data_IF_668765111801
#
_entry.id   IF_668765111801
#
_cell.length_a   1.000
_cell.length_b   1.000
_cell.length_c   1.000
_cell.angle_alpha   90.00
_cell.angle_beta   90.00
_cell.angle_gamma   90.00
#
_symmetry.space_group_name_H-M   'P 1'
#
loop_
_entity.id
_entity.type
_entity.pdbx_description
1 polymer ?
#
# COMPACT_ATOMS: atom_id res chain seq x y z
N UNK A 1 -18.87 -20.38 -8.51
CA UNK A 1 -19.24 -19.46 -9.06
C UNK A 1 -18.01 -18.16 -8.88
N UNK A 2 -18.44 -17.00 -9.80
CA UNK A 2 -17.19 -16.29 -10.56
C UNK A 2 -17.74 -15.19 -10.06
N UNK A 3 -16.83 -14.22 -9.46
CA UNK A 3 -16.75 -12.95 -9.05
C UNK A 3 -15.60 -11.77 -9.70
N UNK A 4 -15.24 -10.59 -9.81
CA UNK A 4 -14.59 -10.10 -10.51
C UNK A 4 -14.60 -8.93 -9.16
N UNK A 5 -13.31 -8.46 -8.79
CA UNK A 5 -12.79 -6.96 -7.63
C UNK A 5 -12.02 -6.08 -8.22
N UNK A 6 -12.21 -5.25 -7.99
CA UNK A 6 -10.91 -3.86 -8.55
C UNK A 6 -11.16 -3.35 -7.39
N UNK A 7 -9.60 -2.91 -6.94
CA UNK A 7 -8.78 -2.26 -5.69
C UNK A 7 -7.85 -1.28 -6.46
N UNK A 8 -7.54 -0.42 -5.75
CA UNK A 8 -6.64 0.78 -5.92
C UNK A 8 -5.41 -0.07 -4.76
N UNK A 9 -4.28 0.71 -5.10
CA UNK A 9 -2.98 0.97 -4.24
C UNK A 9 -3.39 1.89 -3.23
N UNK A 10 -2.38 1.76 -2.28
CA UNK A 10 -2.43 2.81 -1.25
C UNK A 10 -0.91 3.23 -1.14
N UNK A 11 -0.48 4.42 -0.70
CA UNK A 11 0.18 4.93 -0.48
C UNK A 11 0.39 5.61 0.97
N UNK A 12 1.50 4.72 2.15
CA UNK A 12 1.03 5.11 3.37
C UNK A 12 1.92 6.62 4.02
N UNK A 13 1.25 7.28 4.60
CA UNK A 13 1.82 8.70 5.04
C UNK A 13 2.01 8.39 6.66
N UNK A 14 1.73 7.43 7.66
CA UNK A 14 2.44 6.93 8.75
C UNK A 14 2.51 5.11 8.28
N UNK A 15 3.92 4.97 8.18
CA UNK A 15 4.49 4.32 7.33
C UNK A 15 4.28 2.62 8.37
N UNK A 16 3.83 1.16 7.35
CA UNK A 16 4.06 -0.15 7.78
C UNK A 16 5.37 -0.66 7.36
N UNK A 17 6.13 -0.92 8.27
CA UNK A 17 7.49 -1.73 8.14
C UNK A 17 7.94 -2.65 9.39
N UNK A 18 7.92 -3.35 8.95
CA UNK A 18 8.58 -4.52 10.37
C UNK A 18 6.87 -5.30 10.51
N UNK A 19 7.13 -6.48 11.07
CA UNK A 19 6.47 -7.23 11.89
C UNK A 19 6.58 -8.28 13.06
N UNK A 20 5.79 -8.13 13.62
CA UNK A 20 5.57 -9.12 14.92
C UNK A 20 5.41 -10.29 15.55
N UNK A 21 4.99 -10.76 13.89
CA UNK A 21 4.57 -12.15 13.21
C UNK A 21 4.70 -12.02 11.88
N UNK A 22 5.16 -13.00 11.62
CA UNK A 22 5.54 -13.63 9.95
C UNK A 22 4.48 -13.91 9.34
N UNK A 23 3.76 -15.17 10.23
CA UNK A 23 2.70 -15.82 9.57
C UNK A 23 1.28 -15.21 9.37
N UNK A 24 0.77 -14.19 10.25
CA UNK A 24 -0.23 -13.89 10.48
C UNK A 24 -0.22 -11.87 9.94
N UNK A 25 0.91 -11.82 9.55
CA UNK A 25 1.60 -10.71 9.12
C UNK A 25 0.82 -9.42 10.02
N UNK A 26 1.16 -9.29 11.37
CA UNK A 26 1.16 -8.63 12.03
C UNK A 26 2.16 -7.71 12.17
N UNK A 27 1.60 -6.07 12.36
CA UNK A 27 2.96 -5.16 12.55
C UNK A 27 2.96 -4.78 13.83
N UNK A 28 4.07 -4.14 13.97
CA UNK A 28 4.74 -4.07 15.48
C UNK A 28 3.81 -2.54 15.68
N UNK A 29 3.43 -1.41 14.83
CA UNK A 29 2.73 -0.41 14.82
C UNK A 29 1.91 -0.05 13.89
N UNK A 30 0.63 0.52 14.46
CA UNK A 30 -0.29 1.05 13.11
C UNK A 30 -0.15 1.66 11.76
N UNK A 31 -0.65 1.88 11.33
CA UNK A 31 -0.17 2.76 9.58
C UNK A 31 -1.12 3.95 8.99
N UNK A 32 -1.05 4.59 8.63
CA UNK A 32 -2.13 5.37 7.83
C UNK A 32 -1.88 5.47 5.98
N UNK A 33 -2.67 5.47 5.67
CA UNK A 33 -2.53 5.22 4.02
C UNK A 33 -3.13 6.60 3.69
N UNK A 34 -2.96 7.09 2.17
CA UNK A 34 -3.91 6.78 1.02
C UNK A 34 -4.68 6.72 0.24
N UNK A 35 -5.99 6.26 -0.50
CA UNK A 35 -5.85 5.58 -1.49
C UNK A 35 -5.52 5.97 -3.29
N UNK A 36 -4.75 5.66 -3.83
CA UNK A 36 -4.03 5.98 -5.24
C UNK A 36 -5.02 5.70 -6.53
N UNK A 37 -6.02 6.44 -6.68
CA UNK A 37 -6.87 6.66 -8.03
C UNK A 37 -5.84 7.64 -9.03
N UNK A 38 -6.09 7.22 -10.52
CA UNK A 38 -7.08 6.14 -11.09
C UNK A 38 -6.10 4.37 -11.15
N UNK A 39 -5.01 4.50 -10.76
CA UNK A 39 -4.40 3.22 -10.34
C UNK A 39 -5.20 2.47 -9.93
N UNK A 40 -5.25 1.22 -10.80
CA UNK A 40 -6.35 -0.26 -10.30
C UNK A 40 -5.57 -1.48 -10.66
N UNK A 41 -6.25 -2.60 -9.88
CA UNK A 41 -5.68 -4.12 -10.00
C UNK A 41 -7.11 -4.45 -10.15
N UNK A 42 -7.38 -4.77 -11.20
CA UNK A 42 -8.87 -6.24 -10.98
C UNK A 42 -8.71 -7.54 -11.24
N UNK A 43 -9.04 -8.12 -10.50
CA UNK A 43 -8.53 -9.59 -10.00
C UNK A 43 -9.92 -10.37 -10.48
N UNK A 44 -10.06 -11.45 -10.90
CA UNK A 44 -10.91 -12.44 -11.34
C UNK A 44 -11.04 -13.45 -10.53
N UNK A 45 -11.99 -13.99 -9.61
CA UNK A 45 -11.85 -16.03 -9.73
C UNK A 45 -12.82 -16.23 -9.35
N UNK A 46 -13.03 -17.53 -10.06
CA UNK A 46 -13.65 -18.31 -10.45
C UNK A 46 -13.16 -19.98 -9.59
N UNK A 47 -14.58 -20.33 -8.64
CA UNK A 47 -14.13 -21.67 -8.31
C UNK A 47 -14.93 -22.36 -9.13
N UNK A 48 -14.05 -24.13 -9.55
CA UNK A 48 -14.48 -24.78 -10.25
C UNK A 48 -13.92 -26.44 -9.91
N UNK A 49 -14.11 -27.40 -10.86
CA UNK A 49 -13.32 -28.34 -10.24
C UNK A 49 -12.20 -28.23 -10.93
N UNK A 50 -10.71 -29.57 -10.72
CA UNK A 50 -9.42 -29.35 -10.60
C UNK A 50 -8.12 -28.77 -10.16
N UNK A 51 -7.25 -27.85 -10.45
CA UNK A 51 -6.33 -27.74 -9.75
C UNK A 51 -6.70 -26.20 -9.96
N UNK A 52 -5.81 -25.44 -9.12
CA UNK A 52 -5.24 -24.10 -9.25
C UNK A 52 -4.54 -23.49 -10.13
N UNK A 53 -5.66 -22.58 -11.01
CA UNK A 53 -4.71 -21.73 -11.70
C UNK A 53 -4.41 -20.09 -11.34
N UNK A 54 -3.13 -19.55 -11.53
CA UNK A 54 -3.35 -17.91 -11.48
C UNK A 54 -2.43 -17.58 -12.49
N UNK A 55 -3.10 -16.83 -12.82
CA UNK A 55 -2.97 -15.74 -13.95
C UNK A 55 -2.40 -14.32 -13.56
N UNK A 56 -1.05 -14.03 -13.94
CA UNK A 56 -0.82 -12.16 -13.54
C UNK A 56 -0.73 -11.89 -14.90
N UNK A 57 -1.48 -10.81 -15.30
CA UNK A 57 -1.18 -9.96 -16.10
C UNK A 57 -0.85 -10.95 -17.44
N UNK A 58 -1.48 -11.84 -18.17
CA UNK A 58 -1.55 -12.66 -19.18
C UNK A 58 -0.94 -13.97 -18.82
N UNK A 59 0.21 -14.13 -17.61
CA UNK A 59 1.35 -14.80 -17.34
C UNK A 59 0.78 -16.05 -16.34
N UNK A 60 1.25 -17.20 -16.27
CA UNK A 60 1.02 -18.22 -15.25
C UNK A 60 1.96 -17.47 -14.12
N UNK A 61 1.49 -17.40 -13.04
CA UNK A 61 2.26 -17.11 -11.88
C UNK A 61 3.55 -17.88 -11.60
N UNK A 62 4.38 -17.41 -11.14
CA UNK A 62 5.44 -18.54 -10.47
C UNK A 62 6.01 -18.40 -8.72
N UNK A 63 6.61 -19.36 -8.49
CA UNK A 63 7.63 -18.91 -7.35
C UNK A 63 7.36 -18.25 -6.29
N UNK A 64 7.21 -17.26 -5.46
CA UNK A 64 6.71 -16.96 -4.08
C UNK A 64 5.42 -16.16 -4.80
N UNK A 65 5.25 -15.84 -5.85
CA UNK A 65 3.89 -15.03 -5.81
C UNK A 65 2.54 -15.57 -6.24
N UNK A 66 3.19 -17.10 -6.79
CA UNK A 66 1.74 -18.24 -7.24
C UNK A 66 1.56 -18.99 -5.73
N UNK A 67 2.34 -18.62 -4.83
CA UNK A 67 2.23 -19.99 -3.32
C UNK A 67 1.29 -18.69 -2.26
N UNK A 68 1.67 -17.48 -2.74
CA UNK A 68 0.88 -16.56 -1.32
C UNK A 68 -0.60 -16.18 -2.11
N UNK A 69 -0.74 -16.32 -3.31
CA UNK A 69 -2.18 -16.70 -4.05
C UNK A 69 -2.93 -17.51 -3.46
N UNK A 70 -1.81 -19.03 -3.54
CA UNK A 70 -2.59 -19.92 -3.25
C UNK A 70 -3.10 -20.04 -1.85
N UNK A 71 -2.04 -19.75 -0.92
CA UNK A 71 -1.90 -19.52 0.37
C UNK A 71 -3.24 -18.67 0.86
N UNK A 72 -3.84 -17.40 0.17
CA UNK A 72 -4.93 -16.59 0.56
C UNK A 72 -6.09 -17.77 0.03
N UNK A 73 -6.21 -18.34 -0.98
CA UNK A 73 -7.20 -19.07 -1.64
C UNK A 73 -7.64 -20.51 -0.71
N UNK A 74 -6.53 -20.67 -0.01
CA UNK A 74 -6.53 -21.81 0.67
C UNK A 74 -7.77 -21.19 2.32
N UNK A 75 -7.27 -20.10 2.90
CA UNK A 75 -7.61 -19.43 3.78
C UNK A 75 -9.03 -19.41 3.32
N UNK A 76 -9.56 -18.57 2.57
CA UNK A 76 -11.20 -18.87 2.05
C UNK A 76 -12.09 -20.06 1.76
N UNK A 77 -11.18 -20.73 1.31
CA UNK A 77 -12.05 -22.65 1.28
C UNK A 77 -11.88 -23.21 2.74
N UNK A 78 -11.34 -22.79 3.63
CA UNK A 78 -11.11 -22.99 5.17
C UNK A 78 -12.96 -22.20 5.66
N UNK A 79 -12.84 -21.00 5.02
CA UNK A 79 -14.21 -19.96 5.54
C UNK A 79 -15.35 -20.81 4.57
N UNK A 80 -15.32 -21.51 3.74
CA UNK A 80 -16.61 -21.73 3.11
C UNK A 80 -17.73 -23.15 2.94
N UNK A 81 -18.71 -22.76 3.68
CA UNK A 81 -19.58 -23.11 3.89
C UNK A 81 -19.90 -25.04 3.13
N UNK A 82 -19.35 -24.79 2.25
CA UNK A 82 -19.99 -25.91 1.12
C UNK A 82 -18.20 -26.20 0.75
N UNK A 83 -17.61 -27.13 0.32
CA UNK A 83 -16.47 -27.94 -0.51
C UNK A 83 -15.91 -27.00 -1.89
N UNK A 84 -15.02 -25.84 -1.78
CA UNK A 84 -14.70 -25.56 -3.57
C UNK A 84 -13.30 -26.50 -3.66
N UNK A 85 -13.92 -26.08 -5.00
CA UNK A 85 -12.60 -26.68 -5.96
C UNK A 85 -11.00 -26.25 -5.89
N UNK A 86 -10.80 -26.15 -7.12
CA UNK A 86 -9.87 -25.34 -7.88
C UNK A 86 -10.19 -24.14 -8.03
N UNK A 87 -9.35 -23.35 -8.14
CA UNK A 87 -9.62 -21.96 -8.16
C UNK A 87 -8.87 -21.20 -9.48
N UNK A 88 -9.43 -20.89 -10.64
CA UNK A 88 -9.15 -19.79 -11.79
C UNK A 88 -9.16 -18.44 -10.96
N UNK A 89 -7.75 -17.79 -11.08
CA UNK A 89 -7.56 -16.66 -10.75
C UNK A 89 -6.74 -16.12 -11.60
N UNK A 90 -7.52 -14.74 -11.87
CA UNK A 90 -6.61 -13.97 -13.22
C UNK A 90 -6.67 -12.38 -12.93
N UNK A 91 -5.85 -11.74 -12.78
CA UNK A 91 -5.19 -10.37 -12.26
C UNK A 91 -4.82 -9.55 -13.12
N UNK A 92 -5.14 -8.15 -13.50
CA UNK A 92 -4.57 -7.32 -14.31
C UNK A 92 -4.59 -5.97 -13.92
N UNK A 93 -3.15 -5.54 -13.80
CA UNK A 93 -2.99 -3.98 -13.72
C UNK A 93 -2.92 -3.08 -14.46
N UNK A 94 -3.42 -1.84 -14.13
CA UNK A 94 -3.55 -1.09 -15.39
C UNK A 94 -2.19 0.02 -15.16
N UNK A 95 -1.36 -0.40 -14.67
CA UNK A 95 0.04 0.65 -14.19
C UNK A 95 1.25 -0.74 -13.79
N UNK A 96 2.33 -0.02 -14.42
CA UNK A 96 3.53 -1.05 -14.36
C UNK A 96 3.61 -1.46 -12.88
N UNK A 97 4.00 -2.56 -12.52
CA UNK A 97 4.48 -3.29 -11.46
C UNK A 97 5.38 -3.34 -10.82
N UNK A 98 6.58 -2.92 -11.78
CA UNK A 98 7.77 -2.00 -11.22
C UNK A 98 8.32 -1.28 -10.48
N UNK A 99 6.92 0.35 -11.18
CA UNK A 99 7.01 1.23 -10.83
C UNK A 99 7.06 1.62 -9.29
N UNK A 100 7.32 0.90 -8.85
CA UNK A 100 7.25 1.02 -6.54
C UNK A 100 6.06 1.23 -6.45
N UNK A 101 4.83 1.19 -6.70
CA UNK A 101 3.44 1.24 -7.05
C UNK A 101 2.69 0.67 -5.46
N UNK A 102 3.46 0.16 -4.55
CA UNK A 102 2.72 -0.89 -3.74
C UNK A 102 1.42 -1.88 -4.41
N UNK A 103 2.08 -2.00 -5.95
CA UNK A 103 1.05 -3.13 -6.64
C UNK A 103 0.46 -4.36 -5.90
N UNK A 104 0.74 -4.74 -5.02
CA UNK A 104 1.18 -5.85 -4.22
C UNK A 104 -0.39 -5.90 -2.81
N UNK A 105 -0.29 -4.38 -2.44
CA UNK A 105 -1.78 -4.13 -1.94
C UNK A 105 -3.15 -4.17 -2.91
N UNK A 106 -3.00 -3.03 -3.83
CA UNK A 106 -4.08 -3.75 -4.79
C UNK A 106 -4.85 -5.26 -5.27
N UNK A 107 -3.57 -5.71 -5.53
CA UNK A 107 -3.80 -6.77 -5.82
C UNK A 107 -4.21 -8.16 -5.14
N UNK A 108 -3.77 -8.05 -3.69
CA UNK A 108 -4.39 -8.81 -2.42
C UNK A 108 -5.48 -8.17 -2.10
N UNK A 109 -5.95 -7.07 -2.23
CA UNK A 109 -6.94 -6.63 -1.80
C UNK A 109 -7.91 -7.51 -2.85
N UNK A 110 -8.11 -6.98 -4.19
CA UNK A 110 -8.79 -7.12 -5.48
C UNK A 110 -9.19 -8.75 -4.81
N UNK A 111 -7.92 -9.64 -4.54
CA UNK A 111 -7.47 -11.14 -4.28
C UNK A 111 -8.50 -11.14 -3.35
N UNK A 112 -8.86 -10.83 -2.53
CA UNK A 112 -9.61 -11.21 -1.12
C UNK A 112 -11.24 -10.97 -1.16
N UNK A 113 -11.49 -9.73 -2.17
CA UNK A 113 -12.58 -9.58 -2.52
C UNK A 113 -13.29 -10.82 -3.12
N UNK A 114 -13.15 -10.91 -4.09
CA UNK A 114 -13.42 -11.39 -5.82
C UNK A 114 -13.53 -12.99 -5.20
N UNK A 115 -12.51 -13.40 -4.34
CA UNK A 115 -12.45 -14.94 -3.83
C UNK A 115 -13.51 -15.49 -2.47
N UNK A 116 -13.55 -14.21 -2.19
CA UNK A 116 -14.93 -14.53 -0.76
C UNK A 116 -16.01 -14.28 -1.64
N UNK A 117 -16.35 -13.25 -2.45
CA UNK A 117 -17.63 -13.64 -2.92
C UNK A 117 -17.75 -14.57 -4.39
N UNK A 118 -16.96 -15.10 -5.03
CA UNK A 118 -17.34 -16.31 -5.75
C UNK A 118 -17.14 -17.00 -5.03
N UNK A 119 -16.80 -17.64 -3.34
CA UNK A 119 -17.02 -18.43 -2.64
C UNK A 119 -18.65 -18.14 -1.90
N UNK A 120 -18.99 -17.35 -2.28
CA UNK A 120 -20.59 -16.75 -2.14
C UNK A 120 -21.13 -16.81 -0.26
N UNK A 121 -19.75 -15.92 -0.13
CA UNK A 121 -19.54 -15.39 1.35
C UNK A 121 -19.62 -13.86 1.73
N UNK A 122 -20.49 -13.91 2.70
CA UNK A 122 -21.24 -12.28 2.54
C UNK A 122 -20.05 -10.76 3.02
N UNK A 123 -20.61 -10.05 2.24
CA UNK A 123 -19.34 -8.55 2.56
C UNK A 123 -19.15 -8.55 3.95
N UNK A 124 -17.99 -8.98 4.79
CA UNK A 124 -17.63 -8.39 5.85
C UNK A 124 -16.13 -7.04 5.44
N UNK A 125 -16.04 -6.15 5.84
CA UNK A 125 -14.90 -5.24 5.75
C UNK A 125 -13.85 -5.78 6.62
N UNK A 126 -14.22 -6.29 7.59
CA UNK A 126 -13.47 -6.37 8.65
C UNK A 126 -12.74 -8.14 8.27
N UNK A 127 -13.09 -9.08 8.20
CA UNK A 127 -13.05 -10.27 7.48
C UNK A 127 -12.05 -10.25 5.88
N UNK A 128 -12.58 -9.33 5.04
CA UNK A 128 -11.41 -8.59 3.94
C UNK A 128 -10.59 -8.10 4.50
N UNK A 129 -10.29 -7.24 5.24
CA UNK A 129 -9.48 -6.43 5.49
C UNK A 129 -8.34 -7.31 6.26
N UNK A 130 -8.55 -8.28 7.32
CA UNK A 130 -7.90 -9.21 7.88
C UNK A 130 -6.58 -10.62 6.60
N UNK A 131 -8.47 -10.61 5.54
CA UNK A 131 -7.73 -12.07 5.07
C UNK A 131 -6.72 -11.07 3.84
N UNK A 132 -6.75 -9.91 3.12
CA UNK A 132 -5.95 -9.11 1.96
C UNK A 132 -4.77 -9.18 3.26
N UNK A 133 -4.57 -8.48 4.57
CA UNK A 133 -3.52 -8.51 4.90
C UNK A 133 -2.60 -10.00 4.71
N UNK A 134 -3.33 -10.72 5.27
CA UNK A 134 -2.52 -12.40 4.74
C UNK A 134 -2.04 -12.34 3.45
N UNK A 135 -2.29 -11.90 2.89
CA UNK A 135 -1.68 -12.24 1.18
C UNK A 135 -0.64 -10.67 1.16
N UNK A 136 -0.74 -9.34 1.81
CA UNK A 136 0.27 -8.47 1.62
C UNK A 136 0.16 -7.59 2.94
N UNK A 137 0.73 -7.50 4.01
CA UNK A 137 -0.02 -6.28 4.70
C UNK A 137 -0.41 -5.19 4.23
N UNK A 138 0.23 -4.01 3.76
CA UNK A 138 -0.29 -3.18 3.48
C UNK A 138 -1.79 -3.29 2.14
N UNK A 139 -2.49 -4.66 1.85
CA UNK A 139 -3.59 -4.70 1.40
C UNK A 139 -4.59 -4.80 2.30
N UNK A 140 -4.71 -4.87 3.16
CA UNK A 140 -5.96 -4.13 4.39
C UNK A 140 -6.28 -2.70 3.94
N UNK A 141 -5.08 -2.03 4.04
CA UNK A 141 -5.57 -0.26 3.76
C UNK A 141 -6.50 -0.06 2.48
N UNK A 142 -6.14 -1.62 1.29
CA UNK A 142 -7.12 -1.07 0.12
C UNK A 142 -8.08 -1.70 -0.14
N UNK A 143 -8.99 -2.41 0.66
CA UNK A 143 -10.31 -2.64 0.81
C UNK A 143 -11.37 -1.87 0.88
N UNK A 144 -11.27 -0.75 1.81
CA UNK A 144 -11.45 0.58 1.69
C UNK A 144 -11.00 2.17 1.09
N UNK A 145 -11.33 2.87 0.64
CA UNK A 145 -11.03 3.92 -0.43
C UNK A 145 -10.56 4.69 0.98
N UNK A 146 -10.46 5.80 0.28
CA UNK A 146 -9.89 7.23 1.68
C UNK A 146 -8.57 7.38 1.97
N UNK A 147 -8.66 7.42 3.06
CA UNK A 147 -8.05 7.79 4.07
C UNK A 147 -7.94 6.66 5.71
N UNK A 148 -7.16 5.82 5.64
CA UNK A 148 -7.49 3.95 6.03
C UNK A 148 -6.03 4.14 7.14
N UNK A 149 -6.74 3.67 8.09
CA UNK A 149 -6.22 3.06 9.15
C UNK A 149 -5.76 2.03 9.70
N UNK A 150 -4.93 1.37 9.73
CA UNK A 150 -4.32 -0.47 10.02
C UNK A 150 -4.11 -0.33 11.23
N UNK A 151 -4.84 -0.81 11.96
CA UNK A 151 -4.08 -0.85 13.24
C UNK A 151 -3.37 -1.74 13.95
N UNK A 152 -2.23 -1.97 14.37
CA UNK A 152 -1.72 -3.02 14.93
C UNK A 152 -2.13 -4.17 15.69
N UNK A 153 -3.61 -3.81 16.16
CA UNK A 153 -4.00 -5.14 17.01
C UNK A 153 -2.86 -5.76 18.74
N UNK A 154 -3.64 -6.03 19.21
CA UNK A 154 -3.32 -6.19 20.41
C UNK A 154 -3.49 -8.15 20.74
N UNK A 155 -4.71 -8.88 19.88
CA UNK A 155 -4.84 -9.81 19.86
C UNK A 155 -4.20 -10.90 19.32
N UNK A 156 -3.18 -12.11 19.69
CA UNK A 156 -2.07 -13.03 19.67
C UNK A 156 -2.99 -13.78 18.05
N UNK A 157 -4.37 -13.83 17.81
CA UNK A 157 -4.38 -14.41 16.50
C UNK A 157 -4.98 -13.35 15.22
N UNK A 158 -4.70 -11.79 15.41
CA UNK A 158 -4.67 -10.97 14.96
C UNK A 158 -6.31 -10.18 14.27
N UNK A 159 -6.95 -10.97 14.82
CA UNK A 159 -8.34 -10.97 14.30
C UNK A 159 -8.76 -9.02 14.72
N UNK A 160 -8.20 -8.53 15.64
CA UNK A 160 -8.26 -6.97 16.06
C UNK A 160 -7.34 -6.03 14.70
N UNK A 161 -6.62 -6.64 14.41
CA UNK A 161 -5.59 -5.99 13.47
C UNK A 161 -5.92 -5.74 11.87
N UNK A 162 -6.59 -5.08 11.56
CA UNK A 162 -7.34 -4.90 10.51
C UNK A 162 -7.21 -3.35 9.90
N UNK A 163 -8.00 -2.56 8.90
CA UNK A 163 -7.62 -1.01 8.48
C UNK A 163 -8.99 -0.78 8.14
N UNK A 164 -9.86 0.11 8.45
CA UNK A 164 -10.90 0.97 9.05
C UNK A 164 -10.14 2.40 7.79
N UNK A 165 -11.48 2.51 7.11
CA UNK A 165 -11.78 3.77 6.68
C UNK A 165 -11.63 4.81 7.98
N UNK A 166 -10.74 5.97 8.30
CA UNK A 166 -10.74 7.36 8.93
C UNK A 166 -11.81 8.17 8.09
N UNK A 167 -11.79 8.45 6.69
CA UNK A 167 -12.10 9.34 6.33
C UNK A 167 -12.29 9.20 4.74
N UNK A 168 -13.37 9.15 4.02
CA UNK A 168 -13.83 8.82 2.75
C UNK A 168 -13.17 9.68 1.48
N UNK A 169 -12.99 9.52 0.61
CA UNK A 169 -12.39 10.24 -0.38
C UNK A 169 -12.96 11.23 -0.94
N UNK A 170 -14.26 11.51 -0.65
CA UNK A 170 -14.87 13.05 -0.77
C UNK A 170 -14.50 14.19 0.53
N UNK A 171 -14.11 13.50 1.63
CA UNK A 171 -13.30 14.52 3.12
C UNK A 171 -13.15 15.33 2.41
N UNK A 172 -11.25 15.63 1.16
CA UNK A 172 -10.96 16.57 1.10
C UNK A 172 -10.49 16.22 -0.68
N UNK A 173 -11.77 17.07 -1.11
CA UNK A 173 -11.78 17.21 -2.55
C UNK A 173 -10.19 17.24 -3.52
N UNK A 174 -9.75 18.47 -2.91
CA UNK A 174 -8.24 19.34 -3.30
C UNK A 174 -6.85 18.75 -3.25
N UNK A 175 -7.16 17.43 -2.59
CA UNK A 175 -5.74 16.61 -2.03
C UNK A 175 -5.81 16.18 -3.39
N UNK A 176 -4.50 16.31 -3.74
CA UNK A 176 -3.62 15.61 -4.92
C UNK A 176 -2.51 15.02 -4.61
N UNK A 177 -1.73 14.17 -5.65
CA UNK A 177 -0.49 12.84 -5.30
C UNK A 177 -0.45 13.17 -6.75
N UNK A 178 1.18 12.71 -6.88
CA UNK A 178 1.17 12.46 -7.84
C UNK A 178 2.84 11.50 -7.66
N UNK A 179 2.90 10.49 -8.57
CA UNK A 179 4.34 9.34 -8.47
C UNK A 179 5.29 10.61 -9.61
N UNK A 180 6.41 10.70 -9.10
CA UNK A 180 7.30 11.07 -9.38
C UNK A 180 8.50 9.96 -9.74
N UNK A 181 8.16 9.69 -10.87
CA UNK A 181 8.94 8.01 -11.85
C UNK A 181 9.94 8.47 -12.09
N UNK A 182 11.22 7.80 -11.56
CA UNK A 182 12.68 8.11 -11.19
C UNK A 182 13.50 6.91 -11.78
N UNK A 183 13.02 5.89 -11.60
CA UNK A 183 13.20 5.00 -12.63
C UNK A 183 12.44 3.76 -12.15
N UNK A 184 12.70 2.40 -13.01
CA UNK A 184 11.17 1.63 -13.18
C UNK A 184 12.15 0.05 -13.01
N UNK A 185 13.64 0.10 -12.73
CA UNK A 185 14.49 -0.68 -12.29
C UNK A 185 13.37 -1.43 -11.26
N UNK A 186 13.53 -3.16 -10.97
CA UNK A 186 13.24 -3.20 -9.89
C UNK A 186 14.56 -3.65 -8.78
N UNK A 187 14.02 -3.53 -7.93
CA UNK A 187 14.64 -3.42 -6.25
C UNK A 187 15.37 -4.39 -6.08
N UNK A 188 16.68 -4.47 -5.65
CA UNK A 188 17.76 -5.75 -5.12
C UNK A 188 16.87 -6.51 -3.94
N UNK A 189 16.62 -5.44 -2.85
CA UNK A 189 16.01 -5.95 -2.03
C UNK A 189 14.27 -6.21 -1.83
N UNK A 190 13.30 -6.60 -1.84
CA UNK A 190 11.88 -6.89 -2.03
C UNK A 190 11.80 -6.52 -0.11
N UNK A 191 10.61 -6.02 -0.37
CA UNK A 191 10.69 -4.92 0.71
C UNK A 191 9.46 -6.26 2.19
N UNK A 192 9.60 -7.54 2.06
CA UNK A 192 9.02 -8.31 3.13
C UNK A 192 10.65 -8.94 3.53
N UNK A 193 12.07 -8.80 2.98
CA UNK A 193 13.74 -8.91 3.45
C UNK A 193 13.79 -7.87 3.67
N UNK A 194 13.81 -6.71 3.21
CA UNK A 194 13.97 -5.57 3.49
C UNK A 194 13.50 -5.14 5.54
N UNK A 195 11.93 -5.84 5.64
CA UNK A 195 11.41 -5.45 6.75
C UNK A 195 12.02 -6.55 7.34
N UNK A 196 12.26 -6.91 7.63
CA UNK A 196 12.93 -8.39 8.84
C UNK A 196 14.35 -8.12 8.53
N UNK A 197 15.01 -7.76 7.66
CA UNK A 197 16.54 -7.89 7.89
C UNK A 197 16.78 -6.20 8.54
N UNK A 198 15.63 -4.90 8.23
CA UNK A 198 15.47 -4.17 9.38
C UNK A 198 15.50 -4.44 10.77
N UNK A 199 13.66 -4.82 11.41
CA UNK A 199 13.61 -5.46 12.49
C UNK A 199 14.73 -6.21 13.70
N UNK A 200 15.66 -7.06 12.89
CA UNK A 200 16.52 -7.88 13.38
C UNK A 200 17.80 -6.83 13.44
N UNK A 201 18.14 -6.32 12.44
CA UNK A 201 19.35 -5.57 12.61
C UNK A 201 19.67 -4.39 12.83
N UNK A 202 18.78 -3.52 12.97
CA UNK A 202 18.85 -1.90 13.11
C UNK A 202 18.42 -1.48 14.41
N UNK A 203 19.63 -0.81 15.52
CA UNK A 203 19.15 -0.41 17.07
C UNK A 203 18.51 0.48 16.61
N UNK A 204 18.08 1.30 16.07
CA UNK A 204 16.63 2.79 15.92
C UNK A 204 15.82 1.76 15.62
N UNK A 205 15.57 0.40 15.19
CA UNK A 205 14.12 0.09 14.73
C UNK A 205 12.77 0.28 15.88
N UNK A 206 13.48 -0.20 17.62
CA UNK A 206 12.59 0.11 18.47
C UNK A 206 11.64 1.24 18.86
N UNK A 207 12.38 2.65 18.47
CA UNK A 207 12.01 3.89 19.06
C UNK A 207 11.82 4.13 17.51
N UNK A 208 11.90 4.30 16.79
CA UNK A 208 11.56 4.48 15.20
C UNK A 208 9.56 3.78 14.97
N UNK A 209 9.48 2.57 15.70
CA UNK A 209 8.14 1.52 15.45
C UNK A 209 7.22 2.22 16.85
N UNK A 210 7.81 2.93 18.18
CA UNK A 210 7.24 3.57 18.80
C UNK A 210 6.38 5.19 18.62
N UNK A 211 7.57 5.35 17.67
CA UNK A 211 7.09 7.57 17.22
C UNK A 211 6.43 7.26 16.04
N UNK A 212 6.64 5.93 15.62
CA UNK A 212 5.27 5.80 14.50
C UNK A 212 3.93 5.50 14.46
N UNK A 213 3.48 4.55 15.97
CA UNK A 213 2.48 4.59 16.58
C UNK A 213 1.91 5.83 17.20
N UNK A 214 2.47 6.55 17.83
CA UNK A 214 2.09 8.06 18.25
C UNK A 214 2.37 9.35 17.28
N UNK A 215 2.56 8.97 16.07
CA UNK A 215 2.49 9.39 14.82
C UNK A 215 0.61 9.63 14.12
N UNK A 216 -0.02 8.51 14.49
CA UNK A 216 -1.50 8.25 14.08
C UNK A 216 -2.66 9.67 14.72
N UNK A 217 -3.16 9.86 15.62
CA UNK A 217 -3.30 10.75 16.61
C UNK A 217 -3.45 12.05 15.59
N UNK A 218 -1.76 12.16 15.33
CA UNK A 218 -1.59 13.77 14.70
C UNK A 218 -1.78 13.93 13.16
N UNK A 219 -1.67 12.81 12.60
CA UNK A 219 -2.02 12.31 10.91
C UNK A 219 -3.52 12.38 10.74
N UNK A 220 -4.31 11.79 11.70
CA UNK A 220 -5.67 12.17 11.55
C UNK A 220 -6.53 13.47 11.98
N UNK A 221 -5.47 14.40 13.08
CA UNK A 221 -6.39 15.37 13.07
C UNK A 221 -5.77 16.49 11.89
N UNK A 222 -4.72 15.77 11.11
CA UNK A 222 -4.20 17.05 10.19
C UNK A 222 -5.40 16.78 8.77
N UNK A 223 -5.61 15.32 8.80
CA UNK A 223 -6.47 15.42 7.71
C UNK A 223 -7.83 15.92 7.87
N UNK A 224 -8.57 15.92 9.23
CA UNK A 224 -9.60 16.32 9.79
C UNK A 224 -9.68 17.65 9.39
N UNK A 225 -8.52 18.16 9.54
CA UNK A 225 -8.62 19.73 8.95
C UNK A 225 -8.86 20.07 7.97
N UNK A 226 -7.85 19.12 7.24
CA UNK A 226 -7.01 19.71 5.89
C UNK A 226 -5.95 20.37 5.25
N UNK A 227 -5.31 20.19 6.70
CA UNK A 227 -4.08 20.67 6.95
C UNK A 227 -2.44 20.14 6.30
N UNK A 228 -2.49 20.25 5.08
CA UNK A 228 -1.60 19.94 4.04
C UNK A 228 -0.37 20.20 4.56
N UNK A 229 0.02 21.09 4.66
CA UNK A 229 1.42 21.37 6.16
C UNK A 229 1.68 20.27 6.75
N UNK A 230 0.80 20.30 8.13
CA UNK A 230 1.23 19.35 9.03
C UNK A 230 0.94 17.70 8.70
N UNK A 231 0.06 17.90 7.56
CA UNK A 231 0.46 16.22 7.12
C UNK A 231 1.14 15.82 6.32
N UNK A 232 1.95 16.78 5.31
CA UNK A 232 2.92 16.81 4.75
C UNK A 232 4.18 16.70 5.14
N UNK A 233 4.49 17.34 6.06
CA UNK A 233 5.78 17.81 7.50
C UNK A 233 6.16 16.18 8.15
N UNK A 234 4.51 15.89 8.41
CA UNK A 234 4.59 14.32 9.20
C UNK A 234 4.97 13.17 8.08
N UNK A 235 4.41 12.98 6.84
CA UNK A 235 4.67 12.15 6.05
C UNK A 235 5.83 12.19 5.44
N UNK A 236 6.60 13.14 5.66
CA UNK A 236 8.00 13.43 5.11
C UNK A 236 8.60 12.64 5.87
N UNK A 237 8.39 13.50 7.72
CA UNK A 237 9.44 13.02 8.87
C UNK A 237 8.87 11.58 8.54
N UNK A 238 8.01 11.04 9.04
CA UNK A 238 7.97 9.29 8.83
C UNK A 238 8.90 9.14 7.48
N UNK A 239 8.85 8.98 6.58
CA UNK A 239 9.32 8.46 5.51
C UNK A 239 10.97 8.70 5.70
N UNK A 240 11.39 9.68 6.13
CA UNK A 240 12.43 10.27 6.91
C UNK A 240 13.37 9.05 7.39
N UNK A 241 12.34 9.06 8.69
CA UNK A 241 12.95 7.88 9.71
C UNK A 241 12.82 6.63 9.47
N UNK A 242 11.81 5.89 8.79
CA UNK A 242 11.81 4.41 8.28
C UNK A 242 12.98 4.49 7.17
N UNK A 243 13.67 4.75 6.32
CA UNK A 243 14.60 5.14 5.63
C UNK A 243 15.73 5.13 6.33
N UNK A 244 16.22 5.72 7.38
CA UNK A 244 17.23 6.16 8.70
C UNK A 244 17.18 4.65 9.06
N UNK A 245 16.36 3.99 10.25
CA UNK A 245 16.08 2.56 10.50
C UNK A 245 16.76 1.38 9.18
N UNK A 246 16.10 1.47 7.84
CA UNK A 246 16.76 0.85 7.24
C UNK A 246 18.08 0.80 6.44
N UNK A 247 18.74 2.01 6.77
CA UNK A 247 19.82 2.25 6.62
C UNK A 247 20.94 1.94 7.46
N UNK A 248 20.37 2.11 8.73
CA UNK A 248 21.02 1.13 10.22
C UNK A 248 21.00 -0.11 10.38
N UNK A 249 20.48 -0.69 9.48
CA UNK A 249 20.71 -2.39 9.51
C UNK A 249 21.64 -2.88 9.46
N UNK A 250 22.18 -4.21 9.42
CA UNK A 250 23.16 -4.72 9.23
C UNK A 250 22.71 -5.96 8.70
N UNK A 251 22.61 -6.53 6.88
CA UNK A 251 23.00 -5.35 6.24
C UNK A 251 22.65 -4.35 6.29
N UNK A 252 23.29 -2.93 5.84
CA UNK A 252 22.59 -1.47 5.53
C UNK A 252 21.44 -1.65 4.28
N UNK A 253 20.40 -1.22 4.07
CA UNK A 253 19.74 -1.30 3.06
C UNK A 253 19.75 0.20 2.42
N UNK A 254 19.83 0.63 1.71
CA UNK A 254 19.61 1.83 0.73
C UNK A 254 18.14 1.51 -0.53
N UNK A 255 17.39 2.72 -0.31
CA UNK A 255 16.35 2.14 -1.32
C UNK A 255 16.01 3.69 -2.67
N UNK A 256 17.24 4.34 -1.63
CA UNK A 256 17.31 5.66 -2.50
C UNK A 256 18.38 5.77 -3.52
N UNK A 257 18.12 6.70 -4.73
CA UNK A 257 19.06 6.91 -5.68
C UNK A 257 19.58 8.34 -5.46
N UNK A 258 20.32 8.77 -6.36
CA UNK A 258 20.99 10.36 -6.02
C UNK A 258 19.64 11.44 -6.45
N UNK A 259 18.49 10.95 -7.96
CA UNK A 259 17.60 11.68 -8.28
C UNK A 259 16.44 11.76 -7.27
N UNK A 260 16.41 10.65 -6.30
CA UNK A 260 15.66 11.00 -4.93
C UNK A 260 16.18 11.96 -4.07
N UNK A 261 16.86 12.18 -3.82
CA UNK A 261 17.60 13.20 -2.62
C UNK A 261 17.31 14.46 -3.51
N UNK A 262 17.81 15.13 -5.26
CA UNK A 262 17.55 16.06 -5.36
C UNK A 262 16.07 16.38 -6.04
N UNK A 263 15.32 15.69 -6.48
CA UNK A 263 13.95 15.66 -6.37
C UNK A 263 13.45 16.58 -4.41
N UNK A 264 13.62 15.74 -3.36
CA UNK A 264 13.44 16.14 -2.30
C UNK A 264 14.33 17.55 -1.89
N UNK A 265 15.25 17.61 -2.33
CA UNK A 265 16.03 18.71 -2.29
C UNK A 265 15.01 19.98 -3.30
N UNK A 266 14.97 20.08 -4.24
CA UNK A 266 13.91 20.53 -5.13
C UNK A 266 12.52 21.43 -4.46
N UNK A 267 12.07 19.95 -4.20
CA UNK A 267 10.24 20.09 -3.68
C UNK A 267 11.17 21.35 -1.95
N UNK A 268 12.06 20.83 -1.31
CA UNK A 268 12.53 21.73 -0.04
C UNK A 268 13.09 22.78 -0.43
N UNK A 269 13.47 23.30 -1.26
CA UNK A 269 13.70 25.10 -1.52
C UNK A 269 12.46 25.28 -2.19
N UNK A 270 11.67 24.92 -3.37
CA UNK A 270 10.26 25.58 -3.58
C UNK A 270 9.19 25.52 -2.46
N UNK A 271 9.34 24.57 -1.67
CA UNK A 271 8.51 24.99 -0.15
C UNK A 271 8.51 26.17 0.38
N UNK A 272 10.28 26.87 0.75
CA UNK A 272 10.72 28.03 1.65
C UNK A 272 10.49 28.94 0.44
N UNK A 273 9.89 29.08 -0.58
CA UNK A 273 9.56 29.78 -1.58
C UNK A 273 8.09 30.18 -1.42
N UNK A 274 7.28 29.56 -0.79
CA UNK A 274 5.65 29.16 -0.64
C UNK A 274 5.32 27.66 -1.33
N UNK A 275 5.72 27.26 -1.93
CA UNK A 275 4.93 25.88 -2.61
C UNK A 275 4.57 24.95 -1.38
N UNK A 276 3.35 24.50 -1.48
CA UNK A 276 2.64 23.35 -0.27
C UNK A 276 3.31 22.23 -1.04
N UNK A 277 4.15 21.57 -1.54
CA UNK A 277 4.08 20.39 -1.45
C UNK A 277 5.62 19.37 -1.00
N UNK A 278 5.02 18.13 -0.57
CA UNK A 278 5.62 17.65 0.40
C UNK A 278 5.50 16.12 -0.59
N UNK A 279 6.58 15.34 0.08
CA UNK A 279 6.99 13.89 -0.23
C UNK A 279 6.96 13.03 0.58
N UNK A 280 6.39 12.01 0.42
CA UNK A 280 6.68 10.53 0.94
C UNK A 280 6.97 9.65 0.14
N UNK A 281 8.38 8.00 0.64
CA UNK A 281 8.40 7.33 0.27
C UNK A 281 8.58 5.93 0.66
N UNK A 282 8.12 4.85 0.07
CA UNK A 282 7.86 3.88 -0.06
C UNK A 282 9.47 2.89 0.00
N UNK A 283 9.69 1.70 0.24
CA UNK A 283 10.89 0.67 0.16
C UNK A 283 10.82 0.91 -1.58
N UNK A 284 11.84 2.21 -1.76
CA UNK A 284 11.96 2.30 -3.44
C UNK A 284 12.58 3.75 -3.60
N UNK A 285 12.84 3.85 -5.02
CA UNK A 285 13.01 5.26 -5.05
C UNK A 285 12.60 6.03 -6.17
N UNK A 286 11.10 5.96 -5.96
CA UNK A 286 10.28 6.97 -6.74
C UNK A 286 9.45 8.03 -5.73
N UNK A 287 9.77 9.24 -5.16
CA UNK A 287 8.67 9.63 -4.38
C UNK A 287 7.64 9.83 -4.81
N UNK A 288 6.47 9.90 -3.44
CA UNK A 288 5.34 9.65 -4.05
C UNK A 288 5.04 12.13 -3.29
N UNK A 289 4.87 12.53 -4.13
CA UNK A 289 4.20 13.76 -3.78
C UNK A 289 2.60 14.02 -3.30
N UNK A 290 2.72 14.18 -2.35
CA UNK A 290 1.49 15.38 -1.80
C UNK A 290 0.96 16.82 -1.93
N UNK A 291 0.16 17.50 -2.36
CA UNK A 291 0.16 18.63 -2.79
C UNK A 291 -1.71 18.99 -2.50
N UNK A 292 -2.23 20.06 -3.20
CA UNK A 292 -3.02 20.67 -3.31
C UNK A 292 -3.62 20.98 -4.69
N UNK A 293 -5.00 20.80 -5.32
CA UNK A 293 -5.12 21.50 -6.76
C UNK A 293 -4.57 22.64 -7.35
N UNK A 294 -4.24 23.56 -6.37
CA UNK A 294 -4.36 24.99 -6.69
C UNK A 294 -2.18 24.64 -7.34
N UNK A 295 -1.52 23.87 -6.15
CA UNK A 295 -0.23 23.77 -5.95
C UNK A 295 0.36 22.62 -6.86
N UNK A 296 -0.60 22.02 -7.65
CA UNK A 296 -0.20 20.41 -8.65
C UNK A 296 0.90 21.12 -10.08
N UNK A 297 0.31 21.82 -10.72
CA UNK A 297 1.47 22.14 -11.77
C UNK A 297 3.01 22.70 -11.60
N UNK A 298 2.92 23.30 -10.84
CA UNK A 298 3.97 24.17 -10.02
C UNK A 298 4.76 23.25 -9.23
N UNK A 299 3.81 21.58 -8.53
CA UNK A 299 4.98 20.99 -7.78
C UNK A 299 5.24 19.84 -9.09
N UNK A 300 4.89 19.57 -9.81
CA UNK A 300 4.99 18.67 -10.96
C UNK A 300 6.43 19.43 -11.92
N UNK A 301 5.75 20.88 -12.29
CA UNK A 301 7.02 21.70 -13.05
C UNK A 301 9.09 21.17 -12.21
N UNK A 302 8.77 21.62 -10.52
CA UNK A 302 10.03 21.68 -10.02
C UNK A 302 10.23 19.66 -9.92
N UNK A 303 9.60 18.61 -9.86
CA UNK A 303 10.05 17.36 -9.83
C UNK A 303 10.29 17.19 -11.03
N UNK A 304 9.92 17.38 -12.38
CA UNK A 304 10.18 17.09 -13.48
C UNK A 304 11.62 18.06 -13.87
N UNK A 305 12.23 19.25 -13.46
CA UNK A 305 13.33 19.56 -13.49
C UNK A 305 14.29 19.37 -12.63
N UNK A 306 14.15 18.43 -11.68
CA UNK A 306 14.94 17.37 -10.76
C UNK A 306 15.59 16.12 -11.30
N UNK A 307 14.34 16.08 -13.25
CA UNK A 307 14.69 14.88 -13.22
C UNK A 307 14.02 13.40 -13.24
N UNK A 308 12.42 13.90 -13.10
CA UNK A 308 11.81 12.85 -13.00
C UNK A 308 11.59 12.36 -14.53
N UNK A 309 11.52 10.99 -14.93
CA UNK A 309 11.62 10.62 -16.36
C UNK A 309 9.73 10.60 -16.63
N UNK A 310 8.49 10.55 -15.65
CA UNK A 310 7.39 10.18 -15.61
C UNK A 310 6.76 10.97 -14.55
N UNK A 311 5.64 11.55 -14.53
CA UNK A 311 4.41 12.02 -13.42
C UNK A 311 3.04 11.32 -13.68
N UNK A 312 2.81 10.28 -12.66
CA UNK A 312 1.43 9.71 -12.72
C UNK A 312 0.50 10.69 -11.35
N UNK A 313 -0.23 10.96 -12.08
CA UNK A 313 -0.60 11.84 -11.35
C UNK A 313 -2.00 10.81 -10.44
N UNK A 314 -2.48 11.27 -9.26
CA UNK A 314 -3.27 10.22 -8.36
C UNK A 314 -4.09 11.18 -7.67
N UNK A 315 -5.24 11.09 -7.11
CA UNK A 315 -6.10 11.36 -6.24
C UNK A 315 -6.67 10.59 -4.98
N UNK A 316 -7.36 11.00 -4.28
CA UNK A 316 -7.80 9.90 -3.06
C UNK A 316 -9.05 9.37 -4.11
N UNK A 317 -8.30 7.64 -4.24
CA UNK A 317 -9.55 6.45 -4.10
C UNK A 317 -10.64 6.51 -3.46
N UNK A 318 -11.77 5.71 -4.11
CA UNK A 318 -12.91 5.11 -3.43
C UNK A 318 -12.49 3.82 -2.88
N UNK A 319 -13.89 2.94 -2.08
CA UNK A 319 -13.74 1.71 -1.96
C UNK A 319 -13.29 1.27 -2.79
N UNK A 320 -12.59 -0.25 -2.90
CA UNK A 320 -12.45 -1.52 -3.18
C UNK A 320 -13.83 -1.66 -4.12
N UNK A 321 -13.55 -2.40 -5.36
CA UNK A 321 -15.60 -2.82 -5.70
C UNK A 321 -15.44 -4.22 -6.23
N UNK A 322 -16.89 -5.32 -5.54
CA UNK A 322 -16.58 -6.38 -6.33
C UNK A 322 -17.95 -6.43 -6.82
N UNK A 323 -17.82 -7.83 -7.96
CA UNK A 323 -19.22 -8.10 -8.63
C UNK A 323 -19.24 -9.50 -8.82
N UNK A 324 -20.36 -9.94 -8.17
CA UNK A 324 -20.63 -11.49 -8.53
C UNK A 324 -20.94 -11.92 -10.77
N UNK A 325 -20.76 -12.64 -11.15
CA UNK A 325 -21.02 -12.81 -12.10
C UNK A 325 -21.75 -14.17 -12.41
N UNK A 326 -22.93 -13.99 -12.76
CA UNK A 326 -23.51 -15.64 -12.96
C UNK A 326 -22.60 -16.45 -13.52
#
# INVERSE_FOLDING_TARGET
MKATATAHPNIALVKYWGKRDEALILPHQSSLSLTLAPLSITTTVEWGQGTDEVVLNGKPAEGGERRRVLELLSLVRGEAARPLGGARMVSHGDFPASAGLASSAAAFAALALAARAAAGLPRDVRAESVLARRGSGSACRSIQGGACVWRRGERPDGEDSYAQQAFPASHWPELRMFVALLSRAEKEVGSRDGMRSTVEGSPYYPAWAADAEAEIPRALAALERRDIVTLGELAERNAWRMHATALAANPPLCYLLPGTLEVIQRLRHARAQGLKAYFTLDAGPNPVVLTTADALEEAERVVREAGAVEIVRCHVGGDATVQVLG
#
